data_IF_767381276927
#
_entry.id   IF_767381276927
#
_cell.length_a   1.000
_cell.length_b   1.000
_cell.length_c   1.000
_cell.angle_alpha   90.00
_cell.angle_beta   90.00
_cell.angle_gamma   90.00
#
_symmetry.space_group_name_H-M   'P 1'
#
loop_
_entity.id
_entity.type
_entity.pdbx_description
1 polymer ?
#
# COMPACT_ATOMS: atom_id res chain seq x y z
N UNK A 1 -8.58 4.91 -29.05
CA UNK A 1 -7.43 4.89 -28.25
C UNK A 1 -7.20 3.79 -27.71
N UNK A 2 -6.12 3.04 -28.55
CA UNK A 2 -5.41 1.94 -28.24
C UNK A 2 -4.48 1.43 -26.98
N UNK A 3 -5.06 0.87 -25.79
CA UNK A 3 -4.79 0.10 -24.91
C UNK A 3 -3.32 -0.17 -24.72
N UNK A 4 -2.26 0.80 -24.47
CA UNK A 4 -1.29 0.63 -24.43
C UNK A 4 -0.84 -0.57 -23.43
N UNK A 5 -0.17 -1.99 -23.89
CA UNK A 5 -0.39 -3.09 -23.35
C UNK A 5 0.35 -3.01 -21.85
N UNK A 6 -0.65 -2.89 -20.77
CA UNK A 6 -0.30 -2.77 -19.29
C UNK A 6 1.11 -3.92 -18.84
N UNK A 7 2.10 -3.87 -19.31
CA UNK A 7 3.32 -4.96 -18.59
C UNK A 7 2.73 -5.06 -17.44
N UNK A 8 2.77 -6.42 -17.17
CA UNK A 8 2.42 -6.99 -15.56
C UNK A 8 3.22 -6.72 -14.77
N UNK A 9 3.61 -5.80 -13.65
CA UNK A 9 5.00 -5.47 -13.45
C UNK A 9 4.57 -4.84 -11.60
N UNK A 10 3.09 -4.72 -11.29
CA UNK A 10 3.02 -3.86 -10.34
C UNK A 10 1.79 -5.29 -9.07
N UNK A 11 1.47 -4.89 -8.34
CA UNK A 11 0.47 -5.43 -7.23
C UNK A 11 -0.84 -4.56 -7.78
N UNK A 12 -0.85 -3.99 -8.17
CA UNK A 12 -2.47 -3.21 -8.50
C UNK A 12 -2.51 -3.64 -9.69
N UNK A 13 -1.96 -4.27 -10.95
CA UNK A 13 -1.85 -4.29 -12.26
C UNK A 13 -3.30 -5.11 -12.69
N UNK A 14 -3.67 -6.21 -11.71
CA UNK A 14 -4.60 -7.24 -12.28
C UNK A 14 -5.47 -6.33 -11.62
N UNK A 15 -6.13 -6.28 -10.45
CA UNK A 15 -7.33 -4.97 -9.96
C UNK A 15 -7.89 -3.89 -10.69
N UNK A 16 -6.39 -3.27 -10.98
CA UNK A 16 -6.75 -2.25 -12.37
C UNK A 16 -7.28 -2.75 -13.31
N UNK A 17 -6.77 -3.53 -14.14
CA UNK A 17 -7.93 -4.26 -14.90
C UNK A 17 -9.72 -4.40 -14.67
N UNK A 18 -9.30 -5.10 -13.92
CA UNK A 18 -10.93 -5.53 -12.99
C UNK A 18 -11.52 -3.73 -13.04
N UNK A 19 -11.27 -2.93 -12.50
CA UNK A 19 -11.46 -1.60 -12.13
C UNK A 19 -11.95 -0.54 -13.70
N UNK A 20 -11.35 -0.94 -14.66
CA UNK A 20 -10.66 -0.31 -15.77
C UNK A 20 -12.60 -0.06 -16.70
N UNK A 21 -12.98 -1.47 -16.03
CA UNK A 21 -14.33 -1.12 -16.89
C UNK A 21 -15.30 -0.21 -16.59
N UNK A 22 -15.01 0.50 -15.39
CA UNK A 22 -16.38 1.63 -14.50
C UNK A 22 -15.26 2.52 -14.42
N UNK A 23 -13.88 2.83 -14.29
CA UNK A 23 -13.22 3.73 -14.33
C UNK A 23 -12.11 4.11 -14.60
N UNK A 24 -11.42 5.27 -14.99
CA UNK A 24 -9.98 5.68 -15.49
C UNK A 24 -9.47 4.80 -14.29
N UNK A 25 -8.38 4.31 -15.02
CA UNK A 25 -7.66 3.79 -13.45
C UNK A 25 -6.06 4.31 -13.71
N UNK A 26 -5.57 4.34 -12.84
CA UNK A 26 -4.27 4.95 -13.28
C UNK A 26 -3.24 4.33 -12.00
N UNK A 27 -2.38 3.99 -12.33
CA UNK A 27 -1.15 2.94 -11.48
C UNK A 27 0.19 3.66 -11.86
N UNK A 28 1.28 4.03 -10.86
CA UNK A 28 2.49 4.34 -10.80
C UNK A 28 3.47 3.69 -9.89
N UNK A 29 4.54 3.63 -10.30
CA UNK A 29 5.43 3.11 -9.45
C UNK A 29 5.66 3.95 -8.99
N UNK A 30 5.91 3.96 -7.72
CA UNK A 30 6.83 4.96 -6.37
C UNK A 30 8.36 5.07 -6.87
N UNK A 31 8.92 6.32 -6.13
CA UNK A 31 10.51 6.40 -6.55
C UNK A 31 10.70 5.42 -5.51
N UNK A 32 11.94 4.98 -6.16
CA UNK A 32 12.76 3.48 -6.12
C UNK A 32 12.12 2.47 -6.46
N UNK A 33 10.98 2.30 -6.87
CA UNK A 33 10.59 1.03 -7.17
C UNK A 33 9.89 1.41 -9.31
N UNK A 34 10.33 -0.47 -9.57
CA UNK A 34 9.39 -0.27 -11.12
C UNK A 34 10.45 0.41 -11.90
N UNK A 35 9.57 1.15 -12.83
CA UNK A 35 10.14 2.14 -14.04
C UNK A 35 10.85 3.42 -13.79
N UNK A 36 10.49 3.90 -12.38
CA UNK A 36 10.75 4.79 -11.54
C UNK A 36 12.09 5.11 -11.41
N UNK A 37 12.47 3.57 -11.12
CA UNK A 37 14.41 3.78 -10.33
C UNK A 37 14.32 5.10 -9.31
N UNK A 38 15.73 4.77 -8.94
CA UNK A 38 15.75 5.38 -7.42
C UNK A 38 15.58 6.87 -7.42
N UNK A 39 15.13 7.22 -6.25
CA UNK A 39 15.40 9.00 -6.42
C UNK A 39 16.72 9.48 -6.52
N UNK A 40 16.83 10.70 -7.28
CA UNK A 40 18.00 11.36 -7.70
C UNK A 40 18.20 12.08 -6.65
N UNK A 41 17.22 12.21 -5.73
CA UNK A 41 18.01 13.34 -4.53
C UNK A 41 17.95 12.38 -3.22
N UNK A 42 18.08 11.14 -3.80
CA UNK A 42 18.52 10.29 -2.16
C UNK A 42 17.04 10.34 -1.35
N UNK A 43 16.46 11.01 -1.87
CA UNK A 43 15.16 10.94 -0.82
C UNK A 43 13.53 10.42 -0.72
N UNK A 44 13.51 9.69 0.47
CA UNK A 44 12.43 8.78 0.15
C UNK A 44 11.31 8.95 1.29
N UNK A 45 11.45 10.10 2.26
CA UNK A 45 10.44 10.37 3.46
C UNK A 45 8.97 10.56 2.59
N UNK A 46 8.15 10.75 3.51
CA UNK A 46 6.67 10.77 3.36
C UNK A 46 6.45 11.84 2.64
N UNK A 47 6.67 13.01 3.10
CA UNK A 47 6.13 14.27 2.37
C UNK A 47 6.44 14.20 0.91
N UNK A 48 7.69 13.74 0.82
CA UNK A 48 8.09 13.61 -1.06
C UNK A 48 7.61 12.74 -1.35
N UNK A 49 7.22 11.78 -0.70
CA UNK A 49 6.34 10.52 -1.81
C UNK A 49 4.75 11.25 -1.62
N UNK A 50 4.35 11.64 -0.84
CA UNK A 50 3.11 12.09 -0.72
C UNK A 50 3.20 13.23 -1.81
N UNK A 51 3.97 14.12 -2.29
CA UNK A 51 3.98 15.12 -3.00
C UNK A 51 4.06 14.79 -4.34
N UNK A 52 4.89 13.20 -4.87
CA UNK A 52 4.79 12.24 -5.89
C UNK A 52 3.47 12.24 -6.19
N UNK A 53 3.18 11.38 -5.06
CA UNK A 53 0.91 11.11 -5.50
C UNK A 53 0.21 12.52 -5.61
N UNK A 54 0.41 13.63 -5.23
CA UNK A 54 -0.16 14.83 -5.33
C UNK A 54 -0.22 14.95 -7.04
N UNK A 55 1.43 15.52 -7.43
CA UNK A 55 1.67 15.64 -8.79
C UNK A 55 1.02 14.71 -10.10
N UNK A 56 1.11 12.94 -9.75
CA UNK A 56 -0.17 12.28 -10.33
C UNK A 56 -1.21 12.60 -10.71
N UNK A 57 -1.89 12.97 -9.36
CA UNK A 57 -3.55 13.08 -9.29
C UNK A 57 -4.05 14.52 -10.07
N UNK A 58 -2.75 15.42 -9.88
CA UNK A 58 -2.99 17.23 -10.41
C UNK A 58 -3.37 17.49 -11.80
N UNK A 59 -2.09 15.63 -12.56
CA UNK A 59 -1.89 15.44 -13.84
C UNK A 59 -3.07 15.04 -14.69
N UNK A 60 -4.01 14.03 -13.60
CA UNK A 60 -4.95 13.23 -13.97
C UNK A 60 -5.89 13.59 -14.27
N UNK A 61 -5.87 14.84 -13.18
CA UNK A 61 -7.48 15.86 -12.78
C UNK A 61 -7.86 15.45 -11.45
N UNK A 62 -8.06 16.35 -10.56
CA UNK A 62 -8.70 16.47 -9.41
C UNK A 62 -9.95 16.65 -9.00
N UNK A 63 -10.67 16.34 -8.05
CA UNK A 63 -10.32 15.21 -7.12
C UNK A 63 -10.10 13.37 -7.63
N UNK A 64 -9.30 13.00 -6.83
CA UNK A 64 -9.26 11.42 -7.37
C UNK A 64 -9.96 10.46 -6.01
N UNK A 65 -10.25 9.46 -6.60
CA UNK A 65 -10.24 8.53 -5.39
C UNK A 65 -8.84 7.54 -5.42
N UNK A 66 -8.62 7.28 -3.98
CA UNK A 66 -7.01 6.40 -4.08
C UNK A 66 -7.29 5.31 -3.59
N UNK A 67 -7.17 4.07 -4.00
CA UNK A 67 -6.71 2.67 -3.48
C UNK A 67 -5.27 2.88 -2.84
N UNK A 68 -5.26 2.66 -1.91
CA UNK A 68 -3.34 2.44 -1.03
C UNK A 68 -3.35 0.80 -0.68
N UNK A 69 -2.09 0.77 -0.27
CA UNK A 69 -1.70 -0.54 0.49
C UNK A 69 -0.51 -0.65 0.88
N UNK A 70 -1.24 -1.12 2.27
CA UNK A 70 0.28 -1.58 3.22
C UNK A 70 1.21 -0.01 3.33
N UNK A 71 2.72 -0.20 3.19
CA UNK A 71 3.04 0.88 3.59
C UNK A 71 2.38 2.28 2.34
N UNK A 72 2.33 2.07 1.50
CA UNK A 72 1.51 2.80 0.30
C UNK A 72 0.74 3.63 1.30
N UNK A 73 -0.21 3.37 1.99
CA UNK A 73 -1.26 4.20 2.91
C UNK A 73 -0.93 5.02 3.76
N UNK A 74 0.37 5.03 4.32
CA UNK A 74 1.18 6.25 4.92
C UNK A 74 1.07 7.38 4.10
N UNK A 75 1.43 6.75 3.12
CA UNK A 75 1.87 8.18 1.58
C UNK A 75 0.30 8.94 1.23
N UNK A 76 -0.97 7.91 1.64
CA UNK A 76 -1.60 8.45 1.29
C UNK A 76 -2.45 9.30 2.25
N UNK A 77 -2.48 8.92 3.74
CA UNK A 77 -2.97 9.59 4.55
C UNK A 77 -1.59 10.40 4.95
N UNK A 78 -0.27 11.10 4.42
CA UNK A 78 0.45 12.02 4.70
C UNK A 78 -0.08 13.35 3.38
N UNK A 79 -0.79 12.48 1.93
CA UNK A 79 -1.26 13.45 1.81
C UNK A 79 -2.76 14.24 1.79
N UNK A 80 -3.48 13.70 2.71
CA UNK A 80 -4.35 13.43 3.42
C UNK A 80 -4.52 14.61 3.92
N UNK A 81 -3.59 14.49 5.23
CA UNK A 81 -2.86 15.41 6.14
C UNK A 81 -2.39 16.99 5.50
N UNK A 82 -1.96 16.99 4.46
CA UNK A 82 -1.29 18.65 4.02
C UNK A 82 -2.48 18.98 2.75
N UNK A 83 -3.19 18.16 2.05
CA UNK A 83 -3.85 18.59 0.62
C UNK A 83 -5.05 17.40 0.64
N UNK A 84 -6.12 17.58 1.65
CA UNK A 84 -7.10 16.57 1.81
C UNK A 84 -8.16 16.40 0.44
N UNK A 85 -7.93 17.89 -0.08
CA UNK A 85 -9.52 18.61 -0.83
C UNK A 85 -8.89 17.76 -2.58
N UNK A 86 -7.58 17.39 -2.94
CA UNK A 86 -7.27 16.58 -3.95
C UNK A 86 -7.61 14.81 -3.84
N UNK A 87 -8.26 14.44 -3.41
CA UNK A 87 -9.02 12.72 -2.64
C UNK A 87 -10.09 13.08 -2.50
N UNK A 88 -10.92 12.34 -3.68
CA UNK A 88 -12.15 12.55 -3.02
C UNK A 88 -12.77 11.61 -2.51
N UNK A 89 -12.10 9.80 -2.37
CA UNK A 89 -12.06 9.14 -1.61
C UNK A 89 -11.04 8.02 -1.58
N UNK A 90 -10.94 7.72 0.01
CA UNK A 90 -9.09 6.84 0.20
C UNK A 90 -10.15 5.23 0.63
N UNK A 91 -9.51 4.72 0.00
CA UNK A 91 -9.80 2.90 0.72
C UNK A 91 -8.02 2.81 1.14
N UNK A 92 -8.05 2.28 2.06
CA UNK A 92 -6.87 1.94 2.66
C UNK A 92 -6.55 0.05 3.04
N UNK A 93 -6.14 -0.12 2.65
CA UNK A 93 -5.88 -1.85 2.53
C UNK A 93 -4.72 -2.25 3.07
N UNK A 94 -4.88 -2.79 4.28
CA UNK A 94 -3.69 -3.09 5.45
C UNK A 94 -3.09 -2.24 5.75
N UNK A 95 -3.16 -1.34 6.32
CA UNK A 95 -2.31 -0.12 6.72
C UNK A 95 -1.06 -0.38 7.10
N UNK A 96 -0.02 0.05 6.91
CA UNK A 96 1.19 0.11 8.01
C UNK A 96 1.39 1.05 9.30
N UNK A 97 0.02 0.47 10.07
CA UNK A 97 0.08 1.26 11.26
C UNK A 97 0.81 0.20 12.73
N UNK A 98 1.89 0.94 12.88
CA UNK A 98 2.50 0.67 14.35
C UNK A 98 1.72 1.25 15.07
N UNK A 99 0.56 0.69 16.38
CA UNK A 99 -0.10 1.18 17.28
C UNK A 99 1.23 1.48 18.24
N UNK A 100 1.52 2.15 19.26
CA UNK A 100 2.42 2.30 20.02
C UNK A 100 2.63 1.29 21.28
N UNK A 101 1.50 0.39 21.32
CA UNK A 101 0.89 -0.60 21.99
C UNK A 101 1.02 -1.92 21.55
N UNK A 102 1.20 -2.08 19.99
CA UNK A 102 1.16 -3.57 19.48
C UNK A 102 2.70 -3.63 19.23
N UNK A 103 3.74 -2.76 19.54
CA UNK A 103 5.48 -3.15 19.48
C UNK A 103 5.85 -3.62 18.25
N UNK A 104 6.62 -2.67 17.71
CA UNK A 104 6.96 -2.69 16.14
C UNK A 104 7.71 -4.57 16.16
N UNK A 105 7.77 -5.39 16.91
CA UNK A 105 7.75 -6.79 16.60
C UNK A 105 9.31 -6.86 16.12
N UNK A 106 9.35 -7.71 15.05
CA UNK A 106 10.53 -8.01 14.30
C UNK A 106 11.72 -6.76 14.26
N UNK A 107 10.48 -5.46 13.78
CA UNK A 107 11.03 -4.35 13.28
C UNK A 107 12.79 -3.89 13.62
N UNK A 108 12.82 -3.77 15.07
CA UNK A 108 14.09 -3.33 15.78
C UNK A 108 15.24 -4.26 14.87
N UNK A 109 15.11 -6.02 14.87
CA UNK A 109 15.95 -6.81 14.33
C UNK A 109 16.44 -6.62 12.94
N UNK A 110 15.45 -6.08 12.16
CA UNK A 110 14.85 -6.18 10.41
C UNK A 110 16.07 -4.66 10.34
N UNK A 111 15.65 -3.63 11.04
CA UNK A 111 16.63 -2.20 11.48
C UNK A 111 18.33 -2.27 11.22
N UNK A 112 18.51 -3.47 12.56
CA UNK A 112 19.86 -3.29 12.20
C UNK A 112 20.26 -4.25 11.15
N UNK A 113 19.75 -5.56 10.88
CA UNK A 113 20.16 -6.01 9.68
C UNK A 113 20.31 -5.12 8.70
N UNK A 114 19.35 -3.91 8.52
CA UNK A 114 19.72 -3.30 7.37
C UNK A 114 20.89 -2.14 7.69
N UNK A 115 20.85 -1.66 8.64
CA UNK A 115 22.03 -0.81 9.33
C UNK A 115 23.23 -1.58 8.70
N UNK A 116 23.72 -3.00 8.68
CA UNK A 116 24.92 -4.03 8.78
C UNK A 116 24.86 -4.21 7.02
N UNK A 117 24.32 -3.52 6.39
CA UNK A 117 24.33 -3.88 4.89
C UNK A 117 23.40 -5.15 4.20
N UNK A 118 22.71 -6.12 5.38
CA UNK A 118 22.15 -7.25 5.37
C UNK A 118 20.69 -7.15 4.64
N UNK A 119 20.94 -6.02 3.48
CA UNK A 119 19.02 -5.51 3.05
C UNK A 119 18.54 -6.97 2.66
N UNK A 120 19.14 -8.33 1.86
CA UNK A 120 18.49 -8.81 1.14
C UNK A 120 18.13 -10.22 2.23
N UNK A 121 18.76 -9.85 3.51
CA UNK A 121 18.57 -11.57 4.54
C UNK A 121 17.61 -10.32 5.43
N UNK A 122 17.02 -9.23 5.55
CA UNK A 122 16.67 -8.55 6.36
C UNK A 122 14.99 -8.47 5.41
N UNK A 123 15.22 -8.71 3.90
CA UNK A 123 13.84 -9.06 3.23
C UNK A 123 13.12 -9.90 3.59
N UNK A 124 14.06 -11.39 3.32
CA UNK A 124 13.32 -12.80 3.60
C UNK A 124 12.91 -13.03 5.07
N UNK A 125 13.48 -12.05 5.70
CA UNK A 125 13.34 -12.63 7.44
C UNK A 125 11.51 -11.75 7.36
N UNK A 126 11.52 -10.48 6.62
CA UNK A 126 10.04 -9.64 6.62
C UNK A 126 9.27 -10.66 5.81
N UNK A 127 9.74 -10.72 4.64
CA UNK A 127 8.61 -11.91 3.92
C UNK A 127 8.15 -13.31 4.51
N UNK A 128 8.91 -13.78 5.46
CA UNK A 128 8.41 -14.54 6.11
C UNK A 128 7.87 -14.09 7.60
N UNK A 129 7.91 -13.02 8.30
CA UNK A 129 7.17 -12.64 9.23
C UNK A 129 5.88 -11.87 8.90
N UNK A 130 5.49 -11.53 7.50
CA UNK A 130 4.13 -11.21 6.83
C UNK A 130 3.07 -12.16 6.74
N UNK A 131 3.94 -13.38 7.09
CA UNK A 131 2.69 -14.24 6.84
C UNK A 131 1.83 -14.22 5.40
N UNK A 132 2.43 -13.76 4.37
CA UNK A 132 1.43 -13.81 3.21
C UNK A 132 0.95 -14.96 2.68
N UNK A 133 0.19 -15.92 3.19
CA UNK A 133 0.23 -17.41 2.13
C UNK A 133 -1.06 -17.30 2.46
N UNK A 134 -1.84 -16.82 0.89
CA UNK A 134 -3.20 -17.44 0.13
C UNK A 134 -2.68 -18.46 -0.66
N UNK A 135 -2.93 -19.98 -0.10
CA UNK A 135 -2.68 -21.13 -0.59
C UNK A 135 -3.31 -21.21 -2.08
N UNK A 136 -4.34 -20.51 -2.54
CA UNK A 136 -4.84 -20.45 -4.28
C UNK A 136 -4.02 -19.26 -4.87
N UNK A 137 -3.36 -18.33 -4.21
CA UNK A 137 -2.39 -17.24 -4.96
C UNK A 137 -2.17 -17.66 -6.22
N UNK A 138 -2.25 -16.72 -7.23
CA UNK A 138 -1.33 -17.45 -8.59
C UNK A 138 0.26 -17.39 -8.57
N UNK A 139 0.77 -18.12 -8.87
CA UNK A 139 2.11 -18.37 -8.76
C UNK A 139 2.85 -17.01 -10.00
N UNK A 140 3.30 -16.45 -9.03
CA UNK A 140 4.95 -14.83 -10.08
C UNK A 140 5.23 -16.32 -10.91
N UNK A 141 5.53 -15.89 -11.94
CA UNK A 141 6.13 -16.22 -13.19
C UNK A 141 7.51 -15.00 -12.72
N UNK A 142 8.97 -15.95 -13.19
CA UNK A 142 10.09 -15.61 -12.64
C UNK A 142 10.34 -14.13 -13.24
N UNK A 143 9.72 -13.45 -14.12
CA UNK A 143 9.87 -11.78 -14.09
C UNK A 143 9.32 -11.25 -13.48
N UNK A 144 7.90 -11.95 -12.79
CA UNK A 144 7.53 -11.07 -11.51
C UNK A 144 8.13 -10.94 -10.33
N UNK A 145 8.82 -12.08 -10.00
CA UNK A 145 9.08 -12.58 -8.84
C UNK A 145 10.95 -11.67 -8.79
N UNK A 146 11.28 -11.56 -9.91
CA UNK A 146 12.68 -11.00 -10.12
C UNK A 146 12.34 -9.36 -9.35
N UNK A 147 11.37 -9.05 -10.52
CA UNK A 147 10.72 -7.70 -10.38
C UNK A 147 10.25 -7.05 -8.50
N UNK A 148 9.57 -8.05 -7.87
CA UNK A 148 9.39 -7.73 -6.52
C UNK A 148 10.42 -8.24 -5.33
N UNK A 149 10.79 -8.86 -5.71
CA UNK A 149 12.48 -8.84 -5.06
C UNK A 149 13.42 -7.71 -5.18
N UNK A 150 13.34 -6.71 -6.49
CA UNK A 150 14.26 -5.85 -6.62
C UNK A 150 12.94 -4.90 -5.60
N UNK A 151 12.07 -4.35 -6.17
CA UNK A 151 11.65 -3.79 -5.40
C UNK A 151 11.22 -4.00 -3.69
N UNK A 152 11.19 -4.97 -3.20
CA UNK A 152 11.58 -5.15 -1.91
C UNK A 152 12.89 -4.89 -0.93
N UNK A 153 13.79 -4.97 -2.06
CA UNK A 153 15.40 -4.80 -1.71
C UNK A 153 15.12 -2.78 -1.58
N UNK A 154 14.44 -2.69 -2.49
CA UNK A 154 14.57 -0.86 -2.43
C UNK A 154 13.55 -0.63 -1.07
N UNK A 155 12.17 -1.19 -0.93
CA UNK A 155 11.87 -0.67 -0.23
C UNK A 155 12.51 -0.93 1.59
N UNK A 156 13.54 -2.00 1.74
CA UNK A 156 13.91 -2.38 3.00
C UNK A 156 15.09 -1.26 3.14
N UNK A 157 15.72 -0.94 1.92
CA UNK A 157 16.82 -0.36 2.23
C UNK A 157 16.33 1.46 2.48
N UNK A 158 15.35 1.93 1.74
CA UNK A 158 14.96 3.41 1.81
C UNK A 158 13.36 3.63 2.15
N UNK A 159 13.08 2.96 2.67
CA UNK A 159 11.35 3.00 3.29
C UNK A 159 11.18 2.06 4.61
N UNK A 160 11.73 1.15 4.63
CA UNK A 160 11.27 -0.05 5.93
C UNK A 160 11.14 1.18 7.44
N UNK A 161 12.18 1.83 7.41
CA UNK A 161 12.41 2.51 8.63
C UNK A 161 11.41 3.76 8.89
N UNK A 162 10.99 3.89 7.34
CA UNK A 162 9.87 5.13 7.93
C UNK A 162 8.69 4.24 8.46
N UNK A 163 8.37 3.50 7.47
CA UNK A 163 7.09 2.92 7.69
C UNK A 163 7.09 2.13 9.08
N UNK A 164 8.05 2.13 9.55
CA UNK A 164 7.99 1.04 10.99
C UNK A 164 8.15 2.21 12.32
N UNK A 165 8.59 3.47 12.12
CA UNK A 165 8.90 4.60 12.85
C UNK A 165 7.49 5.50 12.71
N UNK A 166 6.65 5.40 11.07
CA UNK A 166 5.84 6.43 11.10
C UNK A 166 4.33 7.05 12.09
N UNK A 167 4.07 7.76 13.07
CA UNK A 167 2.94 7.97 13.61
C UNK A 167 2.21 8.94 12.36
N UNK A 168 1.31 8.20 11.91
CA UNK A 168 0.13 9.66 11.06
C UNK A 168 -0.46 10.39 12.13
N UNK A 169 -1.03 11.62 11.72
CA UNK A 169 -1.94 12.69 12.17
C UNK A 169 -3.23 12.06 11.93
N UNK A 170 -3.50 11.16 13.11
CA UNK A 170 -4.77 10.66 12.68
C UNK A 170 -5.98 11.99 12.87
N UNK A 171 -5.61 12.52 14.15
CA UNK A 171 -7.31 13.38 14.41
C UNK A 171 -7.35 14.67 12.67
N UNK A 172 -6.46 15.01 12.01
CA UNK A 172 -6.36 15.68 10.82
C UNK A 172 -6.93 14.72 9.71
N UNK A 173 -6.24 13.58 10.13
CA UNK A 173 -6.92 12.84 8.72
C UNK A 173 -8.00 12.52 8.98
N UNK A 174 -8.56 12.18 10.22
CA UNK A 174 -9.78 11.58 10.59
C UNK A 174 -11.35 13.20 10.18
N UNK A 175 -10.33 14.44 10.69
CA UNK A 175 -11.17 15.12 10.67
C UNK A 175 -11.78 15.85 9.40
N UNK A 176 -10.61 15.12 8.12
CA UNK A 176 -10.89 15.33 6.44
C UNK A 176 -12.52 14.51 6.07
N UNK A 177 -12.51 13.49 6.78
CA UNK A 177 -14.10 12.59 6.65
C UNK A 177 -13.31 11.61 5.19
N UNK A 178 -12.82 12.01 4.54
CA UNK A 178 -11.91 11.25 3.10
C UNK A 178 -11.40 10.05 3.35
N UNK A 179 -11.17 9.38 4.59
CA UNK A 179 -11.20 7.70 3.90
C UNK A 179 -12.60 7.11 4.06
N UNK A 180 -12.95 6.30 3.26
CA UNK A 180 -14.12 5.68 3.09
C UNK A 180 -13.91 4.80 3.60
N UNK A 181 -13.05 3.63 3.82
CA UNK A 181 -12.94 2.19 4.35
C UNK A 181 -11.52 1.88 4.38
N UNK A 182 -11.28 1.15 5.20
CA UNK A 182 -10.42 0.00 6.02
C UNK A 182 -10.37 -1.23 5.37
N UNK A 183 -9.62 -1.71 4.42
CA UNK A 183 -9.55 -3.03 4.12
C UNK A 183 -8.84 -3.97 5.03
N UNK A 184 -9.56 -5.07 5.02
CA UNK A 184 -8.53 -6.07 5.75
C UNK A 184 -8.86 -7.66 4.84
N UNK A 185 -7.56 -8.38 4.51
CA UNK A 185 -7.85 -9.46 3.96
C UNK A 185 -7.86 -10.68 4.85
N UNK A 186 -9.26 -11.80 4.31
CA UNK A 186 -9.57 -12.73 5.03
C UNK A 186 -8.71 -13.52 6.05
N UNK A 187 -7.39 -13.87 4.84
CA UNK A 187 -6.41 -14.54 5.34
C UNK A 187 -5.65 -13.48 6.25
N UNK A 188 -5.95 -12.68 6.75
CA UNK A 188 -4.86 -11.77 7.76
C UNK A 188 -5.93 -12.04 8.99
N UNK A 189 -6.42 -12.63 9.21
CA UNK A 189 -7.12 -12.70 10.40
C UNK A 189 -6.27 -13.45 11.55
N UNK A 190 -5.97 -13.61 12.58
CA UNK A 190 -4.92 -14.03 13.20
C UNK A 190 -3.28 -13.55 13.37
N UNK A 191 -3.33 -12.76 12.24
CA UNK A 191 -2.09 -12.39 11.66
C UNK A 191 -1.60 -11.05 12.99
N UNK A 192 0.07 -10.67 12.84
CA UNK A 192 -0.20 -9.39 13.52
C UNK A 192 -0.57 -8.17 12.29
N UNK A 193 -1.13 -8.53 11.16
CA UNK A 193 -1.66 -7.17 10.47
C UNK A 193 -3.11 -6.94 10.80
N UNK A 194 -4.06 -7.99 11.17
CA UNK A 194 -5.47 -7.46 11.72
C UNK A 194 -5.57 -6.51 12.69
N UNK A 195 -4.53 -6.71 13.74
CA UNK A 195 -4.33 -5.90 14.91
C UNK A 195 -4.12 -4.43 14.71
N UNK A 196 -2.93 -4.11 13.68
CA UNK A 196 -3.21 -3.23 12.92
C UNK A 196 -3.78 -2.25 12.04
N UNK A 197 -4.33 -2.97 11.20
CA UNK A 197 -5.59 -2.97 10.64
C UNK A 197 -7.02 -2.19 11.21
N UNK A 198 -7.28 -3.02 12.19
CA UNK A 198 -8.08 -2.74 13.00
C UNK A 198 -8.09 -1.42 13.83
N UNK A 199 -6.81 -0.86 14.50
CA UNK A 199 -6.48 0.02 15.11
C UNK A 199 -6.62 1.09 14.09
N UNK A 200 -5.62 1.24 12.85
CA UNK A 200 -6.32 1.88 12.06
C UNK A 200 -7.84 2.75 11.12
N UNK A 201 -8.09 1.48 11.61
CA UNK A 201 -9.84 1.39 11.13
C UNK A 201 -10.43 2.82 12.18
N UNK A 202 -10.13 2.25 13.40
CA UNK A 202 -11.01 2.90 14.43
C UNK A 202 -10.22 4.57 15.07
N UNK A 203 -9.09 4.65 14.80
CA UNK A 203 -8.50 5.50 14.57
C UNK A 203 -8.97 6.75 13.68
N UNK A 204 -9.30 6.47 12.28
CA UNK A 204 -9.79 6.92 11.24
C UNK A 204 -11.20 6.88 11.55
N UNK A 205 -11.70 6.57 12.74
CA UNK A 205 -13.52 6.38 12.35
C UNK A 205 -14.03 6.05 11.20
N UNK A 206 -13.41 4.91 10.76
CA UNK A 206 -14.23 4.50 8.94
C UNK A 206 -14.79 3.33 9.58
N UNK A 207 -15.17 2.77 8.56
CA UNK A 207 -15.53 1.49 8.33
C UNK A 207 -14.44 0.47 8.06
N UNK A 208 -13.98 -0.69 8.77
CA UNK A 208 -13.21 -1.89 8.43
C UNK A 208 -14.22 -2.85 7.44
N UNK A 209 -13.68 -3.08 6.09
CA UNK A 209 -14.49 -4.32 5.22
C UNK A 209 -13.39 -5.39 5.50
N UNK A 210 -13.81 -6.28 5.44
CA UNK A 210 -13.49 -7.41 4.91
C UNK A 210 -13.48 -8.10 3.61
N UNK A 211 -11.70 -8.12 2.61
CA UNK A 211 -11.57 -8.36 1.22
C UNK A 211 -11.05 -9.69 1.39
N UNK A 212 -11.62 -10.63 0.12
CA UNK A 212 -10.69 -11.94 0.13
C UNK A 212 -9.25 -11.85 0.06
N UNK A 213 -8.69 -13.39 0.22
CA UNK A 213 -7.22 -13.58 0.13
C UNK A 213 -6.88 -12.50 1.25
N UNK A 214 -5.05 -12.63 1.42
CA UNK A 214 -4.51 -12.17 2.29
C UNK A 214 -3.57 -11.06 2.36
N UNK A 215 -2.73 -10.67 2.45
CA UNK A 215 -1.88 -9.12 2.06
C UNK A 215 -1.86 -9.02 0.82
N UNK A 216 -1.62 -9.79 0.13
CA UNK A 216 -1.56 -9.47 -1.43
C UNK A 216 -3.00 -9.93 -2.33
N UNK A 217 -3.81 -9.97 -1.39
CA UNK A 217 -5.26 -10.08 -1.93
C UNK A 217 -6.09 -9.39 -3.07
N UNK A 218 -5.47 -7.77 -3.28
CA UNK A 218 -5.73 -6.96 -4.61
C UNK A 218 -5.74 -7.26 -5.57
N UNK A 219 -3.77 -8.34 -5.30
CA UNK A 219 -3.24 -8.84 -7.21
C UNK A 219 -4.18 -10.17 -7.04
N UNK A 220 -3.96 -11.44 -5.77
CA UNK A 220 -4.06 -12.62 -6.27
C UNK A 220 -5.96 -12.88 -6.34
N UNK A 221 -6.85 -11.81 -5.74
CA UNK A 221 -8.13 -12.08 -5.95
C UNK A 221 -8.83 -10.68 -6.27
N UNK A 222 -8.44 -10.39 -7.44
CA UNK A 222 -8.39 -8.89 -8.02
C UNK A 222 -10.05 -8.80 -8.14
N UNK A 223 -10.84 -9.63 -8.66
CA UNK A 223 -12.36 -9.57 -9.03
C UNK A 223 -13.08 -9.16 -7.99
N UNK A 224 -12.91 -10.24 -7.06
CA UNK A 224 -13.45 -9.80 -5.57
C UNK A 224 -12.88 -8.50 -5.32
N UNK A 225 -11.66 -7.95 -5.06
CA UNK A 225 -11.08 -7.00 -4.09
C UNK A 225 -12.06 -5.77 -5.27
N UNK A 226 -11.71 -6.15 -6.28
CA UNK A 226 -12.59 -5.08 -7.24
C UNK A 226 -13.86 -4.56 -6.80
N UNK A 227 -15.21 -5.91 -6.76
CA UNK A 227 -16.51 -5.63 -6.33
C UNK A 227 -16.66 -4.72 -5.05
N UNK A 228 -15.67 -5.18 -4.04
CA UNK A 228 -15.49 -4.71 -2.62
C UNK A 228 -15.42 -3.42 -2.89
N UNK A 229 -14.54 -2.40 -3.75
CA UNK A 229 -14.16 -1.45 -4.35
C UNK A 229 -15.30 -0.24 -5.13
N UNK A 230 -15.80 -1.42 -5.63
CA UNK A 230 -17.20 -0.87 -6.52
C UNK A 230 -18.21 -0.61 -5.36
N UNK A 231 -18.46 -1.36 -4.33
CA UNK A 231 -19.51 -1.45 -3.37
C UNK A 231 -19.23 -0.39 -2.60
N UNK A 232 -17.99 0.16 -2.29
CA UNK A 232 -17.55 1.23 -1.27
C UNK A 232 -17.64 2.26 -1.83
N UNK A 233 -17.32 2.60 -3.46
CA UNK A 233 -17.42 3.64 -3.86
C UNK A 233 -18.47 4.57 -4.88
N UNK A 234 -19.53 2.98 -4.38
CA UNK A 234 -21.07 3.29 -4.66
C UNK A 234 -21.57 3.17 -5.81
N UNK A 235 -21.18 2.10 -6.62
CA UNK A 235 -21.14 1.38 -8.13
C UNK A 235 -22.36 -0.24 -7.73
#
# INVERSE_FOLDING_TARGET
>A
MRARRLRRRCLFDAIARELACDYRVITYDRRGCGESGDAADGRYDLAVQAADLQAVIEHIGTPANVLAHSAGTLVALELLRANPAIISRAILHEPAVTDEGAGLGAAPVLLEMIAAGKVSRALRAFLGAIGDSDPEAPKLTEAEAKHALRNGRSFMANEYGITMTCVPDWDSVRASKTVAAVLLGELSIGTPREAGTRVGAELLDCPLVMVPGAHNGLRDRPGAAAQTVRGILGL
#
